data_IF_766412141809
#
_entry.id   IF_766412141809
#
_cell.length_a   1.000
_cell.length_b   1.000
_cell.length_c   1.000
_cell.angle_alpha   90.00
_cell.angle_beta   90.00
_cell.angle_gamma   90.00
#
_symmetry.space_group_name_H-M   'P 1'
#
loop_
_entity.id
_entity.type
_entity.pdbx_description
1 polymer ?
#
# COMPACT_ATOMS: atom_id res chain seq x y z
N UNK A 1 -15.72 33.45 48.37
CA UNK A 1 -16.61 34.47 48.00
C UNK A 1 -16.78 34.40 46.77
N UNK A 2 -18.08 34.38 46.00
CA UNK A 2 -18.52 34.70 44.65
C UNK A 2 -17.49 33.66 43.78
N UNK A 3 -18.45 33.00 42.25
CA UNK A 3 -19.86 33.05 42.47
C UNK A 3 -19.52 31.77 41.06
N UNK A 4 -20.04 30.81 41.19
CA UNK A 4 -19.95 29.62 39.71
C UNK A 4 -21.16 30.07 39.31
N UNK A 5 -21.58 30.37 37.98
CA UNK A 5 -22.29 30.60 36.87
C UNK A 5 -23.00 29.51 36.54
N UNK A 6 -23.96 29.03 36.42
CA UNK A 6 -24.72 27.27 35.96
C UNK A 6 -24.77 27.58 34.36
N UNK A 7 -24.15 26.96 33.39
CA UNK A 7 -24.71 26.84 32.11
C UNK A 7 -26.22 26.31 31.64
N UNK A 8 -26.87 26.93 31.49
CA UNK A 8 -28.31 25.97 31.06
C UNK A 8 -28.29 25.63 29.89
N UNK A 9 -28.76 23.91 30.13
CA UNK A 9 -29.18 22.94 29.23
C UNK A 9 -29.71 23.58 28.36
N UNK A 10 -30.46 23.66 27.19
CA UNK A 10 -31.11 23.83 26.24
C UNK A 10 -31.21 22.48 25.62
N UNK A 11 -32.75 21.44 26.10
CA UNK A 11 -33.16 20.40 25.88
C UNK A 11 -33.97 21.02 24.89
N UNK A 12 -33.80 20.34 23.53
CA UNK A 12 -34.80 20.53 22.17
C UNK A 12 -35.45 19.39 22.23
N UNK A 13 -36.83 19.71 22.64
CA UNK A 13 -38.14 18.09 22.22
C UNK A 13 -38.03 17.96 20.66
N UNK A 14 -37.95 16.90 20.63
CA UNK A 14 -38.40 16.61 19.19
C UNK A 14 -39.67 16.83 18.89
N UNK A 15 -40.25 17.08 17.58
CA UNK A 15 -41.26 16.44 16.94
C UNK A 15 -40.97 15.51 15.78
N UNK A 16 -41.30 14.70 15.61
CA UNK A 16 -41.64 13.40 14.52
C UNK A 16 -43.15 13.33 14.09
N UNK A 17 -42.99 14.24 12.83
CA UNK A 17 -44.15 14.36 12.30
C UNK A 17 -44.27 13.05 11.36
N UNK A 18 -45.36 12.43 12.17
CA UNK A 18 -45.86 10.77 11.31
C UNK A 18 -46.54 11.39 10.00
N UNK A 19 -46.04 10.27 9.19
CA UNK A 19 -46.90 10.47 7.99
C UNK A 19 -47.65 9.19 7.94
N UNK A 20 -48.72 9.18 7.97
CA UNK A 20 -49.46 7.44 7.79
C UNK A 20 -49.53 7.11 6.24
N UNK A 21 -48.47 6.00 5.95
CA UNK A 21 -49.19 5.57 4.56
C UNK A 21 -49.07 4.07 4.73
N UNK A 22 -50.20 3.24 4.65
CA UNK A 22 -49.83 1.44 5.24
C UNK A 22 -49.41 0.97 3.47
N UNK A 23 -48.70 0.65 3.20
CA UNK A 23 -48.82 -0.04 2.00
C UNK A 23 -47.23 -1.38 2.17
N UNK A 24 -47.34 -2.19 3.31
CA UNK A 24 -46.19 -3.26 3.09
C UNK A 24 -46.36 -4.26 2.52
N UNK A 25 -45.97 -4.08 1.47
CA UNK A 25 -45.84 -5.62 -0.03
C UNK A 25 -45.09 -6.09 0.87
N UNK A 26 -45.26 -7.51 1.05
CA UNK A 26 -44.18 -8.46 1.61
C UNK A 26 -42.99 -8.53 0.38
N UNK A 27 -41.93 -8.35 0.72
CA UNK A 27 -40.86 -8.69 -0.10
C UNK A 27 -40.59 -10.90 0.13
N UNK A 28 -40.65 -11.19 -1.50
CA UNK A 28 -40.03 -12.97 -1.79
C UNK A 28 -39.15 -12.68 -1.27
N UNK A 29 -39.20 -14.36 0.19
CA UNK A 29 -38.17 -14.93 0.55
C UNK A 29 -37.39 -15.52 -0.93
N UNK A 30 -36.15 -15.75 -0.50
CA UNK A 30 -35.48 -16.47 -1.27
C UNK A 30 -35.57 -17.45 -1.38
N UNK A 31 -35.85 -18.52 -2.01
CA UNK A 31 -35.46 -19.81 -1.69
C UNK A 31 -34.03 -20.59 -1.50
N UNK A 32 -34.76 -22.08 -0.22
CA UNK A 32 -33.03 -22.21 0.02
C UNK A 32 -32.29 -22.71 -0.94
N UNK A 33 -31.05 -22.56 -0.62
CA UNK A 33 -29.66 -23.54 -1.66
C UNK A 33 -30.02 -25.04 -1.50
N UNK A 34 -29.62 -25.34 -2.77
CA UNK A 34 -29.50 -26.88 -2.61
C UNK A 34 -28.56 -27.48 -1.79
N UNK A 35 -28.66 -28.62 -0.59
CA UNK A 35 -27.66 -29.26 -0.19
C UNK A 35 -26.55 -30.19 -0.93
N UNK A 36 -25.17 -29.60 -1.58
CA UNK A 36 -24.37 -30.14 -1.97
C UNK A 36 -24.21 -31.36 -2.26
N UNK A 37 -24.91 -32.03 -2.82
CA UNK A 37 -24.30 -34.06 -2.70
C UNK A 37 -22.37 -33.87 -2.31
N UNK A 38 -21.30 -34.82 -2.44
CA UNK A 38 -20.44 -34.48 -2.17
C UNK A 38 -20.41 -35.83 -3.42
N UNK A 39 -19.28 -35.33 -4.36
CA UNK A 39 -18.64 -36.15 -5.61
C UNK A 39 -18.34 -37.63 -5.17
N UNK A 40 -18.60 -38.43 -6.24
CA UNK A 40 -17.78 -40.00 -6.39
C UNK A 40 -16.51 -39.78 -6.62
N UNK A 41 -15.91 -40.45 -5.95
CA UNK A 41 -14.44 -40.61 -6.61
C UNK A 41 -14.06 -41.71 -7.30
N UNK A 42 -14.29 -41.67 -8.87
CA UNK A 42 -13.93 -42.50 -9.74
C UNK A 42 -12.68 -43.02 -9.43
N UNK A 43 -12.37 -44.07 -9.13
CA UNK A 43 -10.74 -45.04 -9.43
C UNK A 43 -10.57 -45.76 -11.02
N UNK A 44 -10.26 -45.28 -11.41
CA UNK A 44 -9.90 -46.24 -13.04
C UNK A 44 -8.71 -46.59 -13.11
N UNK A 45 -8.61 -48.02 -12.77
CA UNK A 45 -7.64 -48.74 -12.85
C UNK A 45 -7.07 -48.79 -14.19
N UNK A 46 -5.37 -49.04 -14.32
CA UNK A 46 -4.62 -48.92 -15.29
C UNK A 46 -3.61 -49.96 -15.10
N UNK A 47 -3.42 -51.15 -14.68
CA UNK A 47 -2.60 -52.50 -14.62
C UNK A 47 -1.37 -51.95 -15.99
N UNK A 48 -0.14 -51.75 -15.83
CA UNK A 48 1.11 -52.89 -16.16
C UNK A 48 0.96 -52.73 -17.36
N UNK A 49 2.59 -52.31 -17.63
CA UNK A 49 3.69 -52.84 -18.61
C UNK A 49 5.23 -52.29 -18.20
N UNK A 50 6.06 -53.02 -17.87
CA UNK A 50 7.31 -53.37 -17.79
C UNK A 50 8.37 -51.86 -17.97
N UNK A 51 9.62 -51.40 -17.92
CA UNK A 51 10.60 -52.49 -17.33
C UNK A 51 11.84 -51.50 -16.16
N UNK A 52 12.52 -52.47 -15.24
CA UNK A 52 13.62 -52.21 -14.59
C UNK A 52 14.90 -52.17 -15.50
N UNK A 53 15.84 -51.35 -14.71
CA UNK A 53 16.77 -51.55 -14.24
C UNK A 53 17.85 -50.83 -13.55
N UNK A 54 17.93 -51.04 -12.34
CA UNK A 54 18.65 -51.06 -11.21
C UNK A 54 20.48 -51.07 -11.54
N UNK A 55 21.54 -50.54 -10.46
CA UNK A 55 21.67 -49.80 -9.86
C UNK A 55 22.71 -49.13 -9.40
N UNK A 56 22.83 -48.19 -8.24
CA UNK A 56 24.13 -47.39 -7.95
C UNK A 56 23.97 -46.36 -7.91
N UNK A 57 23.63 -45.44 -7.14
CA UNK A 57 25.10 -44.35 -6.24
C UNK A 57 24.46 -43.94 -4.99
N UNK A 58 24.84 -43.70 -3.72
CA UNK A 58 24.72 -43.22 -2.61
C UNK A 58 25.15 -41.51 -2.52
N UNK A 59 24.15 -41.52 -1.20
CA UNK A 59 24.31 -40.28 -0.43
C UNK A 59 23.51 -39.49 0.10
N UNK A 60 22.44 -39.43 0.70
CA UNK A 60 21.83 -38.58 1.36
C UNK A 60 22.22 -38.19 2.65
N UNK A 61 22.34 -37.12 2.60
CA UNK A 61 23.19 -36.90 4.44
C UNK A 61 21.83 -35.55 5.02
N UNK A 62 21.52 -35.58 5.96
CA UNK A 62 20.24 -35.00 7.03
C UNK A 62 19.74 -33.37 6.45
N UNK A 63 18.83 -33.48 6.67
CA UNK A 63 18.41 -32.92 7.74
C UNK A 63 16.97 -33.02 7.69
N UNK A 64 16.24 -33.21 9.49
CA UNK A 64 14.99 -32.26 9.39
C UNK A 64 14.58 -32.82 10.93
N UNK A 65 14.10 -31.95 11.56
CA UNK A 65 13.54 -31.66 12.97
C UNK A 65 11.90 -32.09 13.53
N UNK A 66 11.92 -33.20 14.97
CA UNK A 66 11.10 -33.22 15.69
C UNK A 66 9.59 -32.73 15.04
N UNK A 67 8.81 -33.48 15.66
CA UNK A 67 8.52 -33.50 17.16
C UNK A 67 7.60 -34.73 17.57
N UNK A 68 7.79 -35.05 18.88
CA UNK A 68 6.98 -35.93 19.56
C UNK A 68 6.22 -35.65 20.25
N UNK A 69 4.90 -35.80 20.52
CA UNK A 69 4.06 -36.30 21.15
C UNK A 69 4.53 -36.21 22.85
N UNK A 70 3.56 -36.08 24.04
CA UNK A 70 2.54 -35.80 23.66
C UNK A 70 2.22 -36.72 25.22
N UNK A 71 2.76 -36.77 26.33
CA UNK A 71 1.92 -37.25 27.26
C UNK A 71 2.72 -37.14 28.53
N UNK A 72 2.14 -36.45 29.96
CA UNK A 72 2.41 -36.93 31.04
C UNK A 72 1.56 -35.96 32.20
N UNK A 73 0.39 -36.62 33.20
CA UNK A 73 -0.33 -35.82 33.77
C UNK A 73 0.35 -35.68 35.25
N UNK A 74 -0.69 -34.23 35.71
CA UNK A 74 -0.77 -34.74 37.40
C UNK A 74 0.03 -34.02 38.55
N UNK A 75 -0.31 -32.99 38.92
CA UNK A 75 -0.61 -32.54 40.47
C UNK A 75 1.00 -32.32 40.77
N UNK A 76 1.06 -30.82 41.24
CA UNK A 76 1.53 -30.62 42.99
C UNK A 76 0.95 -28.70 42.50
N UNK A 77 0.27 -28.94 43.76
CA UNK A 77 0.07 -27.71 44.31
C UNK A 77 1.25 -27.08 45.34
N UNK A 78 1.81 -25.59 45.39
CA UNK A 78 2.22 -25.08 46.61
C UNK A 78 3.25 -24.21 46.23
N UNK A 79 3.06 -23.05 47.06
CA UNK A 79 4.05 -21.91 47.12
C UNK A 79 3.78 -20.61 46.58
N UNK A 80 3.18 -19.31 46.70
CA UNK A 80 3.67 -17.39 46.92
C UNK A 80 5.61 -18.24 47.58
N UNK A 81 6.19 -17.81 46.82
CA UNK A 81 7.35 -16.67 47.22
C UNK A 81 7.69 -15.54 46.10
N UNK A 82 7.55 -14.39 46.76
CA UNK A 82 7.94 -12.94 46.23
C UNK A 82 9.74 -13.21 46.32
N UNK A 83 10.26 -13.41 44.75
CA UNK A 83 11.45 -12.44 44.87
C UNK A 83 11.47 -11.80 43.70
N UNK A 84 11.62 -10.14 43.98
CA UNK A 84 12.56 -9.31 42.59
C UNK A 84 13.88 -9.30 42.60
N UNK A 85 14.22 -10.11 41.31
CA UNK A 85 15.54 -9.99 41.17
C UNK A 85 15.50 -8.89 40.28
N UNK A 86 16.03 -7.77 40.13
CA UNK A 86 16.28 -7.10 39.46
C UNK A 86 17.77 -6.70 38.65
N UNK A 87 18.02 -7.67 37.86
CA UNK A 87 19.64 -7.73 37.28
C UNK A 87 19.73 -6.70 36.82
N UNK A 88 19.73 -5.15 37.31
CA UNK A 88 20.84 -4.15 36.81
C UNK A 88 22.00 -4.76 36.60
N UNK A 89 22.13 -5.34 35.25
CA UNK A 89 22.97 -5.16 34.21
C UNK A 89 24.21 -3.89 33.93
N UNK A 90 24.72 -3.33 35.31
CA UNK A 90 25.39 -2.18 34.27
C UNK A 90 26.86 -2.53 33.55
N UNK A 91 26.30 -2.14 31.94
CA UNK A 91 27.91 -2.42 31.53
C UNK A 91 28.24 -1.02 31.35
N UNK A 92 29.43 -1.60 32.55
CA UNK A 92 30.63 -0.50 32.46
C UNK A 92 31.37 -0.52 30.74
N UNK A 93 30.97 0.81 30.26
CA UNK A 93 31.69 1.62 29.31
C UNK A 93 32.87 1.40 29.64
N UNK A 94 34.04 0.30 29.75
CA UNK A 94 35.33 0.58 29.44
C UNK A 94 36.09 1.42 28.69
N UNK A 95 37.13 2.52 29.54
CA UNK A 95 37.44 3.63 28.51
C UNK A 95 38.59 2.33 27.96
N UNK A 96 38.69 1.78 26.80
CA UNK A 96 39.67 1.35 26.44
C UNK A 96 40.77 2.60 26.14
N UNK A 97 41.48 3.33 27.04
CA UNK A 97 42.92 4.02 26.46
C UNK A 97 44.06 3.50 26.22
N UNK A 98 43.93 3.01 24.44
CA UNK A 98 45.14 2.16 23.82
C UNK A 98 46.13 2.96 23.39
N UNK A 99 47.12 3.36 24.49
CA UNK A 99 48.21 3.86 23.82
C UNK A 99 49.20 2.73 23.40
N UNK A 100 49.18 3.16 21.77
CA UNK A 100 50.19 2.50 21.23
C UNK A 100 50.73 3.15 19.77
N UNK A 101 51.87 3.34 19.91
CA UNK A 101 52.80 3.67 18.99
C UNK A 101 53.34 2.57 18.47
N UNK A 102 53.37 2.87 17.28
CA UNK A 102 53.40 2.19 16.13
C UNK A 102 53.98 2.80 14.37
N UNK A 103 55.17 3.29 14.42
CA UNK A 103 55.31 3.93 12.41
C UNK A 103 55.46 3.02 12.06
N UNK A 104 54.31 2.47 10.93
CA UNK A 104 54.26 1.61 9.69
C UNK A 104 53.63 2.51 8.73
N UNK A 105 54.21 3.25 7.96
CA UNK A 105 53.78 4.02 5.94
C UNK A 105 53.62 2.47 5.79
N UNK A 106 52.05 2.28 5.65
CA UNK A 106 51.34 1.26 4.64
C UNK A 106 49.36 2.04 4.23
N UNK A 107 49.75 3.16 4.18
CA UNK A 107 48.73 4.24 4.34
C UNK A 107 47.64 4.23 2.84
N UNK A 108 47.80 2.71 2.66
CA UNK A 108 46.33 2.27 1.75
C UNK A 108 44.90 1.45 1.94
N UNK A 109 43.77 2.31 2.04
CA UNK A 109 43.07 1.94 1.39
C UNK A 109 41.92 1.13 2.84
N UNK A 110 42.11 1.64 4.00
CA UNK A 110 40.92 1.40 4.67
C UNK A 110 39.87 2.54 4.59
N UNK A 111 39.80 3.40 3.59
CA UNK A 111 38.28 4.09 3.44
C UNK A 111 37.33 2.94 3.04
N UNK A 112 36.53 2.53 4.15
CA UNK A 112 35.09 2.38 3.97
C UNK A 112 34.15 3.28 2.72
N UNK A 113 34.37 2.89 2.00
CA UNK A 113 33.94 3.67 0.77
C UNK A 113 32.54 2.92 0.47
N UNK A 114 31.15 3.73 1.31
CA UNK A 114 30.22 3.00 0.88
C UNK A 114 29.87 2.82 -0.85
N UNK A 115 30.43 1.74 -1.38
CA UNK A 115 30.48 1.74 -2.80
C UNK A 115 29.27 1.28 -3.04
N UNK A 116 28.52 2.17 -3.61
CA UNK A 116 27.02 2.64 -4.07
C UNK A 116 26.58 1.29 -4.93
N UNK A 117 26.26 0.32 -5.01
CA UNK A 117 26.01 -0.89 -5.65
C UNK A 117 25.57 -0.87 -6.41
N UNK A 118 26.62 -0.54 -7.65
CA UNK A 118 26.01 -0.23 -9.14
C UNK A 118 25.01 -1.57 -9.94
N UNK A 119 23.51 -1.13 -9.96
CA UNK A 119 23.01 -2.42 -10.47
C UNK A 119 22.94 -2.58 -12.28
N UNK A 120 22.88 -3.67 -12.50
CA UNK A 120 23.22 -3.56 -13.59
C UNK A 120 21.82 -3.14 -14.50
N UNK A 121 21.10 -2.87 -15.53
CA UNK A 121 20.06 -2.57 -16.32
C UNK A 121 19.20 -3.83 -16.11
N UNK A 122 19.25 -4.94 -16.14
CA UNK A 122 18.39 -6.40 -16.03
C UNK A 122 18.00 -6.49 -14.52
N UNK A 123 18.96 -6.29 -13.88
CA UNK A 123 18.56 -5.94 -12.23
C UNK A 123 17.12 -4.69 -12.06
N UNK A 124 17.55 -3.43 -12.65
CA UNK A 124 16.58 -2.55 -11.98
C UNK A 124 15.25 -3.15 -12.60
N UNK A 125 14.95 -3.69 -13.90
CA UNK A 125 13.97 -4.13 -14.35
C UNK A 125 13.26 -5.12 -13.49
N UNK A 126 14.12 -5.85 -13.51
CA UNK A 126 13.92 -7.04 -12.36
C UNK A 126 12.54 -6.35 -11.34
N UNK A 127 13.64 -5.71 -10.45
CA UNK A 127 13.30 -4.86 -9.22
C UNK A 127 11.87 -3.78 -8.85
N UNK A 128 12.20 -3.06 -9.96
CA UNK A 128 11.15 -2.39 -10.61
C UNK A 128 9.90 -3.30 -10.93
N UNK A 129 9.56 -3.99 -11.57
CA UNK A 129 8.49 -5.18 -12.08
C UNK A 129 7.79 -5.79 -10.75
N UNK A 130 9.37 -6.45 -9.87
CA UNK A 130 8.73 -6.84 -8.39
C UNK A 130 7.82 -5.67 -7.32
N UNK A 131 8.12 -4.73 -7.51
CA UNK A 131 7.79 -3.44 -7.23
C UNK A 131 5.85 -3.07 -7.64
N UNK A 132 6.04 -3.51 -9.20
CA UNK A 132 4.94 -3.36 -10.16
C UNK A 132 4.73 -2.29 -10.79
N UNK A 133 5.72 -2.02 -11.27
CA UNK A 133 5.88 -0.70 -12.29
C UNK A 133 7.23 -0.95 -13.36
N UNK A 134 7.48 -0.67 -14.46
CA UNK A 134 8.21 -1.22 -15.15
C UNK A 134 8.04 0.93 -15.99
N UNK A 135 9.94 1.51 -16.22
CA UNK A 135 10.10 2.78 -16.70
C UNK A 135 9.92 2.14 -18.11
N UNK A 136 9.61 3.10 -19.18
CA UNK A 136 9.28 3.38 -20.02
C UNK A 136 10.44 4.11 -21.00
N UNK A 137 10.68 5.33 -20.21
CA UNK A 137 11.79 6.09 -20.90
C UNK A 137 11.18 7.58 -20.23
N UNK A 138 11.79 8.85 -20.68
CA UNK A 138 11.32 9.92 -20.05
C UNK A 138 10.02 10.64 -21.22
N UNK A 139 9.74 11.40 -20.61
CA UNK A 139 8.43 12.41 -21.05
C UNK A 139 8.78 13.10 -21.89
N UNK A 140 8.18 13.10 -23.40
CA UNK A 140 8.97 14.19 -24.90
C UNK A 140 7.52 15.49 -24.67
N UNK A 141 8.29 16.76 -24.98
CA UNK A 141 7.32 17.59 -25.05
C UNK A 141 6.29 17.61 -25.41
N UNK A 142 5.86 16.42 -26.42
CA UNK A 142 5.10 16.52 -27.33
C UNK A 142 3.28 15.53 -26.77
N UNK A 143 4.51 14.82 -25.71
CA UNK A 143 2.82 13.99 -24.84
C UNK A 143 2.11 14.73 -23.85
N UNK A 144 1.48 14.63 -24.17
CA UNK A 144 -0.40 15.01 -23.63
C UNK A 144 -0.48 14.17 -22.42
N UNK A 145 -0.01 14.72 -21.43
CA UNK A 145 0.01 14.15 -20.07
C UNK A 145 -1.72 14.56 -19.27
N UNK A 146 -1.98 15.54 -19.52
CA UNK A 146 -3.19 16.06 -19.35
C UNK A 146 -4.39 15.98 -20.20
N UNK A 147 -5.19 14.36 -20.22
CA UNK A 147 -6.20 13.97 -20.67
C UNK A 147 -7.73 14.53 -20.16
N UNK A 148 -8.02 14.62 -20.92
CA UNK A 148 -9.78 15.15 -20.38
C UNK A 148 -10.51 13.56 -19.49
N UNK A 149 -10.66 13.87 -18.04
CA UNK A 149 -11.42 13.00 -17.49
C UNK A 149 -12.29 11.96 -18.18
N UNK A 150 -11.89 10.84 -18.01
CA UNK A 150 -12.40 9.51 -18.37
C UNK A 150 -13.41 8.79 -16.79
N UNK A 151 -14.25 8.83 -17.58
CA UNK A 151 -15.13 7.55 -16.19
C UNK A 151 -14.68 5.94 -15.88
N UNK A 152 -13.74 6.19 -15.99
CA UNK A 152 -12.78 4.86 -15.79
C UNK A 152 -12.00 5.13 -14.36
N UNK A 153 -12.07 4.03 -13.76
CA UNK A 153 -10.91 3.94 -12.50
C UNK A 153 -10.22 2.31 -12.69
N UNK A 154 -9.26 3.07 -12.26
CA UNK A 154 -8.35 1.08 -11.67
C UNK A 154 -8.10 0.92 -9.92
N UNK A 155 -7.71 -0.29 -9.65
CA UNK A 155 -6.90 -0.42 -8.30
C UNK A 155 -6.08 -1.18 -8.84
N UNK A 156 -4.57 0.00 -8.82
CA UNK A 156 -3.37 -0.06 -8.77
C UNK A 156 -2.64 -0.71 -7.33
N UNK A 157 -1.80 -1.46 -7.23
CA UNK A 157 -0.89 -1.83 -6.12
C UNK A 157 0.70 -1.68 -6.52
N UNK A 158 0.97 -0.55 -5.75
CA UNK A 158 2.27 -0.13 -6.00
C UNK A 158 3.32 -0.34 -4.60
N UNK A 159 4.58 -1.89 -4.64
CA UNK A 159 4.88 -2.27 -3.65
C UNK A 159 3.90 -3.13 -2.48
N UNK A 160 3.44 -2.55 -1.44
CA UNK A 160 2.87 -3.17 -0.13
C UNK A 160 1.59 -2.15 -0.51
N UNK A 161 1.18 -1.00 -0.95
CA UNK A 161 0.05 -0.35 -0.97
C UNK A 161 -1.30 -0.35 -2.08
N UNK A 162 -2.26 -0.34 -1.68
CA UNK A 162 -3.19 -0.40 -3.33
C UNK A 162 -3.49 1.06 -2.93
N UNK A 163 -4.04 1.59 -4.66
CA UNK A 163 -4.48 3.00 -4.76
C UNK A 163 -5.31 3.00 -5.91
N UNK A 164 -7.09 3.05 -5.47
CA UNK A 164 -7.77 3.94 -6.61
C UNK A 164 -7.23 5.00 -7.26
N UNK A 165 -7.47 4.42 -8.62
CA UNK A 165 -7.22 5.44 -9.36
C UNK A 165 -7.68 6.10 -10.53
N UNK A 166 -7.76 6.92 -11.17
CA UNK A 166 -8.40 7.62 -12.45
C UNK A 166 -7.83 8.36 -13.28
N UNK A 167 -8.22 8.62 -14.39
CA UNK A 167 -7.05 9.46 -15.44
C UNK A 167 -7.03 11.14 -14.26
N UNK A 168 -5.88 11.39 -14.39
CA UNK A 168 -5.40 12.75 -13.95
C UNK A 168 -5.14 12.86 -12.45
N UNK A 169 -5.56 11.89 -11.76
CA UNK A 169 -5.11 11.70 -10.36
C UNK A 169 -3.72 11.88 -9.86
N UNK A 170 -3.41 12.57 -8.79
CA UNK A 170 -2.27 12.53 -8.29
C UNK A 170 -2.18 11.80 -7.15
N UNK A 171 -1.02 10.57 -6.76
CA UNK A 171 -1.19 9.62 -5.61
C UNK A 171 0.52 10.32 -5.67
N UNK A 172 0.57 9.83 -4.10
CA UNK A 172 1.84 9.59 -3.27
C UNK A 172 2.30 8.21 -3.27
N UNK A 173 3.55 7.56 -3.58
CA UNK A 173 3.52 6.45 -3.39
C UNK A 173 5.21 6.62 -2.48
N UNK A 174 5.93 5.19 -1.97
CA UNK A 174 7.02 4.71 -1.70
C UNK A 174 8.00 5.41 -2.61
N UNK A 175 9.07 5.42 -2.17
CA UNK A 175 9.77 6.30 -3.08
C UNK A 175 10.40 4.53 -3.92
N UNK A 176 10.29 4.93 -5.71
CA UNK A 176 10.72 4.24 -6.09
C UNK A 176 11.74 5.08 -6.92
N UNK A 177 12.83 3.61 -6.57
CA UNK A 177 14.53 4.01 -6.80
C UNK A 177 15.24 4.03 -8.18
N UNK A 178 14.50 3.27 -9.45
CA UNK A 178 15.21 3.51 -10.65
C UNK A 178 14.01 3.85 -11.74
N UNK A 179 13.72 5.07 -10.80
CA UNK A 179 12.70 6.27 -11.72
C UNK A 179 13.28 7.33 -11.82
N UNK A 180 13.31 8.79 -12.66
CA UNK A 180 13.97 10.04 -12.45
C UNK A 180 12.42 11.02 -12.86
N UNK A 181 12.89 12.39 -12.75
CA UNK A 181 11.63 13.00 -12.47
C UNK A 181 11.16 13.33 -13.90
N UNK A 182 9.83 13.62 -14.44
CA UNK A 182 9.60 13.07 -15.77
C UNK A 182 9.19 12.11 -16.45
N UNK A 183 9.56 10.60 -16.03
CA UNK A 183 10.12 9.88 -16.44
C UNK A 183 8.29 9.12 -16.68
N UNK A 184 8.31 8.56 -17.79
CA UNK A 184 6.63 7.53 -18.17
C UNK A 184 6.89 6.14 -17.62
N UNK A 185 5.67 5.70 -16.27
CA UNK A 185 5.92 4.33 -16.34
C UNK A 185 4.65 4.07 -16.42
N UNK A 186 4.60 2.56 -16.35
CA UNK A 186 3.32 1.45 -16.90
C UNK A 186 3.24 0.83 -15.19
N UNK A 187 2.05 1.03 -14.33
CA UNK A 187 2.02 -0.01 -13.19
C UNK A 187 0.82 -1.31 -13.82
N UNK A 188 1.71 -2.14 -13.97
CA UNK A 188 1.57 -3.25 -14.15
C UNK A 188 0.45 -4.41 -13.24
N UNK A 189 0.69 -3.72 -12.42
CA UNK A 189 0.01 -4.83 -11.04
C UNK A 189 -1.62 -4.12 -10.80
N UNK A 190 -2.45 -4.19 -11.99
CA UNK A 190 -3.62 -3.75 -11.47
C UNK A 190 -4.27 -4.56 -10.83
N UNK A 191 -5.42 -4.73 -10.21
CA UNK A 191 -5.80 -5.56 -8.89
C UNK A 191 -7.39 -5.60 -10.00
N UNK A 192 -8.15 -4.72 -9.87
CA UNK A 192 -9.40 -4.22 -10.53
C UNK A 192 -9.61 -3.45 -11.47
N UNK A 193 -10.18 -3.43 -12.34
CA UNK A 193 -10.60 -2.06 -13.36
C UNK A 193 -11.93 -1.79 -13.01
N UNK A 194 -12.49 -0.93 -13.84
CA UNK A 194 -14.53 -0.33 -13.07
C UNK A 194 -14.46 0.41 -14.48
N UNK A 195 -15.63 0.76 -15.11
CA UNK A 195 -16.45 1.49 -15.75
C UNK A 195 -17.68 1.37 -14.79
N UNK A 196 -18.68 2.73 -15.77
CA UNK A 196 -20.15 2.95 -15.69
C UNK A 196 -20.56 1.75 -15.79
N UNK A 197 -20.42 0.78 -17.12
CA UNK A 197 -20.96 -0.38 -17.82
C UNK A 197 -20.59 -1.79 -17.01
N UNK A 198 -19.23 -2.09 -16.91
CA UNK A 198 -18.50 -2.99 -16.22
C UNK A 198 -17.59 -3.13 -15.58
N UNK A 199 -17.24 -4.11 -14.67
CA UNK A 199 -16.09 -4.00 -13.35
C UNK A 199 -15.40 -5.47 -13.90
N UNK A 200 -14.29 -5.42 -13.93
CA UNK A 200 -13.47 -6.53 -14.00
C UNK A 200 -12.32 -7.06 -12.50
N UNK A 201 -12.41 -8.40 -12.55
CA UNK A 201 -11.50 -8.28 -10.53
C UNK A 201 -10.56 -9.31 -11.33
N UNK A 202 -9.39 -8.80 -11.07
CA UNK A 202 -8.29 -9.99 -11.00
C UNK A 202 -8.17 -11.07 -10.01
N UNK A 203 -7.80 -12.03 -10.69
CA UNK A 203 -7.06 -12.94 -9.60
C UNK A 203 -5.66 -13.43 -9.37
N UNK A 204 -5.07 -13.04 -8.84
CA UNK A 204 -4.87 -11.40 -8.42
C UNK A 204 -4.56 -10.06 -8.67
N UNK A 205 -3.67 -10.60 -10.14
CA UNK A 205 -3.68 -9.61 -11.35
C UNK A 205 -4.65 -9.67 -12.69
N UNK A 206 -4.59 -8.73 -13.27
CA UNK A 206 -5.23 -8.35 -14.67
C UNK A 206 -4.15 -8.28 -15.52
N UNK A 207 -4.08 -9.56 -16.20
CA UNK A 207 -3.03 -9.50 -17.07
C UNK A 207 -3.01 -8.66 -18.43
N UNK A 208 -3.85 -8.50 -18.80
CA UNK A 208 -4.10 -7.43 -20.16
C UNK A 208 -4.18 -5.83 -19.35
N UNK A 209 -4.43 -5.77 -18.41
CA UNK A 209 -4.54 -4.17 -17.90
C UNK A 209 -3.07 -3.66 -17.42
N UNK A 210 -3.04 -2.19 -18.04
CA UNK A 210 -1.85 -1.25 -17.78
C UNK A 210 -2.32 0.06 -17.12
N UNK A 211 -1.68 0.60 -16.40
CA UNK A 211 -2.16 2.11 -16.23
C UNK A 211 -0.44 2.75 -16.47
N UNK A 212 -0.91 3.85 -17.20
CA UNK A 212 0.18 5.12 -17.58
C UNK A 212 0.24 5.76 -16.63
N UNK A 213 1.07 6.42 -15.90
CA UNK A 213 1.72 7.34 -15.18
C UNK A 213 2.98 7.92 -15.54
N UNK A 214 2.98 9.32 -14.87
CA UNK A 214 4.48 10.02 -15.17
C UNK A 214 4.80 10.27 -13.47
N UNK A 215 5.85 10.61 -13.41
CA UNK A 215 6.66 11.08 -12.27
C UNK A 215 6.82 12.44 -12.13
N UNK A 216 6.17 12.90 -11.57
CA UNK A 216 6.12 14.62 -11.46
C UNK A 216 7.26 14.95 -10.18
N UNK A 217 7.33 14.54 -9.57
CA UNK A 217 8.37 14.60 -8.63
C UNK A 217 8.80 13.99 -7.72
N UNK A 218 10.08 13.97 -6.95
CA UNK A 218 10.24 13.15 -5.45
C UNK A 218 9.94 14.35 -4.84
N UNK A 219 9.54 14.02 -3.49
CA UNK A 219 9.21 14.74 -2.53
C UNK A 219 10.00 14.31 -0.78
N UNK A 220 9.88 14.84 -0.33
CA UNK A 220 9.84 14.79 1.38
C UNK A 220 8.97 14.93 2.23
N UNK A 221 8.19 13.70 2.90
CA UNK A 221 7.24 13.75 3.37
C UNK A 221 7.24 14.82 4.89
N UNK A 222 5.94 15.50 5.73
CA UNK A 222 5.87 16.28 6.82
C UNK A 222 7.08 15.57 7.60
N UNK A 223 7.49 16.63 8.19
CA UNK A 223 8.11 16.03 9.37
C UNK A 223 7.60 15.45 10.68
N UNK A 224 8.25 14.18 10.72
CA UNK A 224 7.34 13.08 11.73
C UNK A 224 8.17 13.28 12.97
N UNK A 225 8.20 13.62 14.19
CA UNK A 225 8.87 13.84 15.57
C UNK A 225 8.44 12.49 16.67
N UNK A 226 9.86 11.64 16.17
CA UNK A 226 10.09 10.59 17.26
C UNK A 226 10.25 11.79 18.60
N UNK A 227 9.82 11.39 19.71
CA UNK A 227 9.84 11.87 20.65
C UNK A 227 9.93 10.16 22.28
N UNK A 228 10.98 10.30 22.56
CA UNK A 228 11.21 9.32 23.52
C UNK A 228 11.31 9.60 24.64
N UNK A 229 10.68 9.19 25.58
CA UNK A 229 10.81 9.58 27.45
C UNK A 229 10.74 8.66 28.36
N UNK A 230 11.83 8.11 29.23
CA UNK A 230 11.29 7.26 30.13
C UNK A 230 11.12 8.25 31.49
N UNK A 231 9.87 7.95 31.98
CA UNK A 231 9.79 8.40 33.36
C UNK A 231 10.65 8.38 34.72
N UNK A 232 11.44 9.43 35.66
CA UNK A 232 12.45 9.39 36.39
C UNK A 232 13.62 8.34 36.13
N UNK A 233 14.15 8.40 35.00
CA UNK A 233 15.15 7.90 34.39
C UNK A 233 16.21 9.01 33.77
N UNK A 234 15.66 10.48 33.82
CA UNK A 234 15.88 11.06 33.17
C UNK A 234 16.03 10.91 32.03
N UNK A 235 15.99 10.34 30.69
CA UNK A 235 15.81 10.03 29.36
C UNK A 235 15.05 10.71 28.56
N UNK A 236 15.33 11.52 28.29
CA UNK A 236 14.79 12.18 26.99
C UNK A 236 15.49 12.00 25.41
N UNK A 237 14.63 11.80 24.51
CA UNK A 237 15.49 11.70 23.03
C UNK A 237 14.17 12.46 22.35
N UNK A 238 15.09 13.53 21.68
CA UNK A 238 13.74 13.82 20.29
C UNK A 238 14.72 13.73 19.11
N UNK A 239 13.86 12.93 17.79
CA UNK A 239 14.90 12.71 16.36
C UNK A 239 13.60 13.56 15.64
N UNK A 240 13.83 13.47 14.34
CA UNK A 240 12.97 13.70 13.36
C UNK A 240 13.47 12.80 12.25
N UNK A 241 12.22 12.63 11.89
CA UNK A 241 12.05 11.78 10.44
C UNK A 241 11.29 12.26 8.98
N UNK A 242 12.08 11.90 8.06
CA UNK A 242 11.06 12.59 6.71
C UNK A 242 11.09 11.51 6.21
N UNK A 243 10.21 10.68 5.47
CA UNK A 243 10.11 9.82 4.53
C UNK A 243 10.07 10.68 3.33
N UNK A 244 11.07 9.65 1.95
CA UNK A 244 10.79 9.86 0.48
C UNK A 244 9.79 9.44 -0.23
N UNK A 245 9.04 9.86 -0.89
CA UNK A 245 7.78 10.06 -1.44
C UNK A 245 8.26 10.29 -2.92
N UNK A 246 7.31 9.47 -3.92
CA UNK A 246 7.16 9.58 -5.32
C UNK A 246 5.93 10.17 -5.24
N UNK A 247 5.80 11.33 -6.21
CA UNK A 247 4.40 11.70 -6.96
C UNK A 247 4.37 11.25 -8.11
N UNK A 248 3.24 10.55 -8.25
CA UNK A 248 2.59 10.10 -9.19
C UNK A 248 1.64 10.71 -10.00
N UNK A 249 1.66 11.14 -11.67
CA UNK A 249 0.64 11.79 -11.97
C UNK A 249 -0.05 10.39 -12.73
N UNK A 250 -1.28 9.91 -12.76
CA UNK A 250 -2.16 8.88 -13.92
C UNK A 250 -2.22 9.61 -15.27
N UNK A 251 -1.74 9.07 -16.32
CA UNK A 251 -2.27 9.55 -17.38
C UNK A 251 -3.39 8.60 -18.37
N UNK A 252 -3.51 7.68 -17.82
CA UNK A 252 -4.37 6.47 -19.15
C UNK A 252 -4.06 5.50 -18.23
N UNK A 253 -5.54 4.84 -18.29
CA UNK A 253 -6.05 3.51 -18.14
C UNK A 253 -6.58 2.75 -18.84
N UNK A 254 -5.71 1.46 -19.44
CA UNK A 254 -6.25 0.69 -20.29
C UNK A 254 -6.76 -0.83 -19.53
N UNK A 255 -7.12 -1.59 -20.58
CA UNK A 255 -7.62 -3.02 -20.58
C UNK A 255 -8.93 -2.53 -20.33
N UNK A 256 -9.63 -1.58 -20.39
CA UNK A 256 -11.07 -1.62 -20.08
C UNK A 256 -12.33 -1.11 -21.49
N UNK A 257 -13.11 -1.00 -21.82
CA UNK A 257 -14.00 -0.18 -22.90
C UNK A 257 -14.23 0.87 -21.80
N UNK A 258 -13.85 1.92 -22.34
CA UNK A 258 -14.49 3.42 -22.36
C UNK A 258 -15.18 4.07 -22.60
N UNK A 259 -16.66 3.74 -22.06
CA UNK A 259 -17.78 4.56 -22.49
C UNK A 259 -17.34 6.03 -23.46
N UNK A 260 -18.30 6.17 -24.25
CA UNK A 260 -17.65 7.56 -25.58
C UNK A 260 -18.29 8.31 -24.66
N UNK A 261 -17.39 9.69 -24.14
CA UNK A 261 -17.68 11.12 -24.41
C UNK A 261 -19.02 11.26 -24.94
N UNK A 262 -19.94 11.52 -23.98
CA UNK A 262 -21.14 12.25 -24.40
C UNK A 262 -20.53 13.92 -24.01
N UNK A 263 -20.51 14.28 -25.54
CA UNK A 263 -19.88 15.43 -25.93
C UNK A 263 -21.06 16.48 -25.49
N UNK A 264 -20.98 17.23 -24.33
CA UNK A 264 -22.41 18.16 -24.09
C UNK A 264 -21.52 19.55 -24.26
N UNK A 265 -21.98 19.83 -25.71
CA UNK A 265 -21.92 21.22 -26.13
C UNK A 265 -21.97 22.08 -24.76
N UNK A 266 -21.20 22.77 -24.16
CA UNK A 266 -21.69 24.21 -23.24
C UNK A 266 -22.35 25.15 -24.23
N UNK A 267 -23.23 25.29 -23.71
CA UNK A 267 -24.17 26.53 -24.40
C UNK A 267 -23.27 27.42 -24.30
N UNK A 268 -23.10 28.20 -25.53
CA UNK A 268 -22.29 29.33 -25.69
C UNK A 268 -22.76 31.28 -24.81
N UNK A 269 -22.13 31.20 -24.64
CA UNK A 269 -23.05 32.58 -23.49
C UNK A 269 -23.13 33.46 -24.53
N UNK A 270 -24.45 33.82 -24.09
CA UNK A 270 -25.63 34.92 -24.73
C UNK A 270 -25.36 36.34 -24.30
N UNK A 271 -24.25 37.52 -25.63
CA UNK A 271 -23.93 38.27 -25.00
C UNK A 271 -25.01 39.20 -24.30
N UNK A 272 -24.18 39.63 -23.46
CA UNK A 272 -24.53 40.30 -22.33
C UNK A 272 -25.69 42.01 -22.63
N UNK A 273 -27.07 42.17 -22.18
CA UNK A 273 -27.85 42.99 -22.71
C UNK A 273 -26.81 44.41 -22.22
N UNK A 274 -26.81 45.36 -23.49
CA UNK A 274 -26.58 47.20 -22.74
C UNK A 274 -27.79 47.38 -21.88
N UNK A 275 -27.43 48.09 -20.83
CA UNK A 275 -27.99 49.10 -19.87
C UNK A 275 -28.26 50.27 -20.53
N UNK A 276 -28.82 51.03 -21.31
CA UNK A 276 -29.33 52.50 -21.49
C UNK A 276 -29.17 53.02 -20.32
N UNK A 277 -28.21 53.79 -19.84
CA UNK A 277 -28.30 55.15 -19.13
C UNK A 277 -29.21 56.33 -19.01
N UNK A 278 -30.40 56.52 -18.74
CA UNK A 278 -31.33 57.29 -19.26
C UNK A 278 -30.93 58.73 -17.97
N UNK A 279 -30.40 59.55 -18.64
CA UNK A 279 -30.19 60.91 -18.38
C UNK A 279 -31.83 61.59 -17.88
N UNK A 280 -31.48 61.83 -16.52
CA UNK A 280 -32.37 63.05 -15.38
C UNK A 280 -31.68 64.11 -15.78
N UNK A 281 -32.56 65.27 -16.14
CA UNK A 281 -31.78 66.33 -16.31
C UNK A 281 -33.47 67.09 -15.84
N UNK A 282 -33.12 67.92 -14.66
CA UNK A 282 -34.66 68.67 -14.44
C UNK A 282 -34.12 68.67 -12.84
#
# INVERSE_FOLDING_TARGET
MATRRPLQALTRHASALFSKNPSFHSLPTPPPLPIYQPLKTLTSNFSLIFSNPDPTRSLTRHFSSKPRIGDVNEDNEHSDDDEDEDEDEDEDDDDDEGEGVGDSEDESAYRCSGSKREYTPVEKEVEAAAIGYQVIGPLQRSDRVFKPYEPVFAVVQVGSHQFKVSNGDCIFTEKLKFCEVNDKLVLNKVLMLGSSSQTIIGRPILPDAAVHAVVEEHALDAKVIIFKKKRRKNYRRTKGHRQELTKLRIVDVQGIEKPEPVVTEKPSKAPGKKTEKVAVAA
#
